data_IF_359919019675
#
_entry.id   IF_359919019675
#
_cell.length_a   1.000
_cell.length_b   1.000
_cell.length_c   1.000
_cell.angle_alpha   90.00
_cell.angle_beta   90.00
_cell.angle_gamma   90.00
#
_symmetry.space_group_name_H-M   'P 1'
#
loop_
_entity.id
_entity.type
_entity.pdbx_description
1 polymer ?
#
# COMPACT_ATOMS: atom_id res chain seq x y z
N UNK A 1 -4.62 -13.48 -2.34
CA UNK A 1 -4.95 -14.09 -0.90
C UNK A 1 -3.60 -14.64 -0.60
N UNK A 2 -3.57 -14.82 0.89
CA UNK A 2 -2.05 -15.34 1.35
C UNK A 2 -1.55 -16.87 1.19
N UNK A 3 -0.64 -16.76 1.17
CA UNK A 3 0.05 -18.68 1.17
C UNK A 3 0.04 -18.70 2.69
N UNK A 4 0.06 -18.36 3.70
CA UNK A 4 0.25 -18.71 4.81
C UNK A 4 -1.31 -19.30 5.74
N UNK A 5 -1.79 -20.54 6.24
CA UNK A 5 -2.51 -21.03 6.64
C UNK A 5 -2.99 -20.27 7.44
N UNK A 6 -1.80 -19.32 8.52
CA UNK A 6 -2.91 -18.47 9.57
C UNK A 6 -3.63 -17.40 9.04
N UNK A 7 -2.74 -16.81 8.20
CA UNK A 7 -3.45 -15.37 7.66
C UNK A 7 -4.79 -15.83 6.80
N UNK A 8 -4.93 -17.29 6.25
CA UNK A 8 -6.26 -17.71 5.28
C UNK A 8 -7.02 -17.48 6.91
N UNK A 9 -6.52 -18.12 7.37
CA UNK A 9 -8.06 -18.83 8.46
C UNK A 9 -7.99 -17.87 9.08
N UNK A 10 -7.22 -16.02 9.47
CA UNK A 10 -8.00 -15.06 10.36
C UNK A 10 -8.83 -14.50 9.24
N UNK A 11 -8.64 -14.70 8.28
CA UNK A 11 -9.46 -13.69 7.11
C UNK A 11 -11.02 -14.32 6.82
N UNK A 12 -10.91 -15.95 6.70
CA UNK A 12 -11.75 -16.90 6.51
C UNK A 12 -12.92 -17.07 7.45
N UNK A 13 -12.33 -17.01 8.46
CA UNK A 13 -12.65 -17.46 10.25
C UNK A 13 -12.89 -16.66 11.12
N UNK A 14 -12.08 -16.16 11.74
CA UNK A 14 -11.95 -14.86 12.76
C UNK A 14 -12.35 -13.28 12.49
N UNK A 15 -11.99 -12.73 11.51
CA UNK A 15 -12.76 -11.92 11.33
C UNK A 15 -13.95 -11.48 10.74
N UNK A 16 -14.90 -12.60 10.06
CA UNK A 16 -15.86 -12.88 9.87
C UNK A 16 -17.02 -12.85 11.08
N UNK A 17 -16.15 -13.51 11.79
CA UNK A 17 -16.58 -13.52 13.20
C UNK A 17 -16.70 -12.46 14.25
N UNK A 18 -15.89 -11.57 14.03
CA UNK A 18 -15.55 -10.62 15.03
C UNK A 18 -16.69 -9.32 14.01
N UNK A 19 -16.94 -9.58 12.80
CA UNK A 19 -17.63 -8.76 11.97
C UNK A 19 -19.10 -8.92 12.65
N UNK A 20 -19.52 -10.02 12.93
CA UNK A 20 -21.06 -10.32 13.35
C UNK A 20 -20.99 -9.57 14.87
N UNK A 21 -20.23 -8.97 15.58
CA UNK A 21 -20.07 -8.34 17.10
C UNK A 21 -20.09 -6.56 16.52
N UNK A 22 -19.47 -6.14 15.67
CA UNK A 22 -19.31 -4.74 15.51
C UNK A 22 -19.68 -4.55 13.74
N UNK A 23 -20.65 -3.35 14.06
CA UNK A 23 -21.08 -2.75 12.41
C UNK A 23 -19.84 -1.97 11.45
N UNK A 24 -18.77 -1.37 11.74
CA UNK A 24 -17.30 -0.74 11.07
C UNK A 24 -17.04 -1.73 10.48
N UNK A 25 -16.85 -3.05 11.04
CA UNK A 25 -16.42 -4.28 10.33
C UNK A 25 -16.84 -5.20 9.37
N UNK A 26 -18.29 -4.97 9.77
CA UNK A 26 -19.36 -5.98 8.73
C UNK A 26 -19.81 -5.16 7.55
N UNK A 27 -19.85 -3.66 7.50
CA UNK A 27 -19.59 -3.10 6.58
C UNK A 27 -18.89 -2.67 5.71
N UNK A 28 -17.28 -2.95 6.33
CA UNK A 28 -16.00 -2.74 5.95
C UNK A 28 -15.91 -4.07 4.74
N UNK A 29 -16.42 -4.91 5.41
CA UNK A 29 -16.46 -6.35 4.62
C UNK A 29 -17.33 -6.61 3.22
N UNK A 30 -18.82 -5.67 3.86
CA UNK A 30 -19.16 -5.92 2.47
C UNK A 30 -18.98 -4.63 1.52
N UNK A 31 -18.37 -3.78 1.65
CA UNK A 31 -17.45 -2.45 0.69
C UNK A 31 -16.56 -3.62 0.11
N UNK A 32 -15.64 -4.29 0.54
CA UNK A 32 -14.88 -5.05 0.02
C UNK A 32 -15.20 -6.09 -1.42
N UNK A 33 -15.98 -6.93 -0.73
CA UNK A 33 -16.97 -8.10 -1.05
C UNK A 33 -17.56 -7.34 -2.69
N UNK A 34 -18.48 -6.06 -2.43
CA UNK A 34 -18.79 -5.46 -3.78
C UNK A 34 -17.98 -4.69 -4.32
N UNK A 35 -17.08 -4.23 -4.30
CA UNK A 35 -15.66 -3.88 -5.23
C UNK A 35 -14.83 -5.16 -5.87
N UNK A 36 -15.08 -6.46 -5.05
CA UNK A 36 -14.57 -7.44 -5.89
C UNK A 36 -15.78 -8.01 -6.82
N UNK A 37 -17.12 -8.01 -6.23
CA UNK A 37 -17.98 -8.33 -7.51
C UNK A 37 -17.67 -7.28 -8.78
N UNK A 38 -17.54 -6.09 -8.40
CA UNK A 38 -17.39 -5.06 -9.45
C UNK A 38 -16.32 -5.26 -10.42
N UNK A 39 -15.10 -6.13 -10.01
CA UNK A 39 -14.04 -6.35 -10.54
C UNK A 39 -14.35 -7.76 -11.58
N UNK A 40 -15.30 -8.71 -10.92
CA UNK A 40 -15.60 -9.98 -11.23
C UNK A 40 -16.91 -10.31 -12.17
N UNK A 41 -17.67 -9.38 -12.10
CA UNK A 41 -18.22 -8.86 -13.53
C UNK A 41 -18.39 -7.59 -14.08
N UNK A 42 -17.55 -7.04 -15.01
CA UNK A 42 -17.62 -6.02 -15.48
C UNK A 42 -19.34 -5.67 -15.99
N UNK A 43 -19.90 -6.25 -16.78
CA UNK A 43 -21.40 -6.17 -16.93
C UNK A 43 -22.42 -4.82 -15.73
N UNK A 44 -22.10 -5.30 -14.45
CA UNK A 44 -22.64 -4.55 -13.70
C UNK A 44 -21.69 -3.66 -12.36
N UNK A 45 -20.70 -3.39 -12.95
CA UNK A 45 -18.98 -2.84 -12.25
C UNK A 45 -19.85 -1.48 -11.35
N UNK A 46 -20.19 -0.74 -12.23
CA UNK A 46 -21.11 0.62 -11.62
C UNK A 46 -21.86 0.24 -10.47
N UNK A 47 -22.78 -0.54 -10.51
CA UNK A 47 -23.62 -0.59 -9.76
C UNK A 47 -23.00 -0.96 -7.89
N UNK A 48 -21.97 -2.01 -8.53
CA UNK A 48 -21.34 -2.61 -7.18
C UNK A 48 -20.81 -1.81 -6.35
N UNK A 49 -19.56 -0.81 -7.59
CA UNK A 49 -18.97 0.64 -7.33
C UNK A 49 -19.74 1.21 -6.14
N UNK A 50 -21.02 1.69 -6.75
CA UNK A 50 -22.04 2.23 -5.88
C UNK A 50 -22.17 1.67 -5.07
N UNK A 51 -22.73 0.43 -4.50
CA UNK A 51 -23.18 -0.36 -3.25
C UNK A 51 -21.88 -0.92 -2.30
N UNK A 52 -20.59 -0.27 -2.87
CA UNK A 52 -19.26 -0.52 -2.18
C UNK A 52 -19.19 1.02 -1.80
N UNK A 53 -19.35 1.83 -2.19
CA UNK A 53 -19.17 3.18 -1.71
C UNK A 53 -19.96 3.38 -0.60
N UNK A 54 -21.46 2.99 -0.36
CA UNK A 54 -23.08 2.73 -0.10
C UNK A 54 -21.97 2.66 2.15
N UNK A 55 -21.74 1.33 1.37
CA UNK A 55 -21.37 0.06 2.97
C UNK A 55 -19.71 0.52 3.23
N UNK A 56 -19.14 1.19 2.58
CA UNK A 56 -17.82 2.12 2.81
C UNK A 56 -18.13 3.25 3.76
N UNK A 57 -18.95 3.99 3.20
CA UNK A 57 -19.93 5.62 4.13
C UNK A 57 -20.02 5.05 5.08
N UNK A 58 -20.86 4.11 5.79
CA UNK A 58 -21.38 3.33 6.88
C UNK A 58 -20.37 2.57 8.00
N UNK A 59 -19.24 2.39 7.17
CA UNK A 59 -18.22 1.73 8.17
C UNK A 59 -17.37 3.00 8.34
N UNK A 60 -16.95 3.91 7.83
CA UNK A 60 -16.35 5.25 8.52
C UNK A 60 -17.23 6.01 8.83
N UNK A 61 -18.40 6.27 9.46
CA UNK A 61 -19.17 6.87 10.02
C UNK A 61 -18.93 6.22 11.52
N UNK A 62 -19.20 4.85 11.51
CA UNK A 62 -19.14 3.96 12.72
C UNK A 62 -17.25 3.98 13.20
N UNK A 63 -16.56 3.85 12.10
CA UNK A 63 -14.88 3.76 12.61
C UNK A 63 -14.66 5.13 13.34
N UNK A 64 -15.04 6.12 12.55
CA UNK A 64 -14.82 7.90 13.36
C UNK A 64 -15.77 7.40 14.66
N UNK A 65 -16.22 6.93 14.90
CA UNK A 65 -16.97 6.86 16.28
C UNK A 65 -16.34 6.04 17.07
N UNK A 66 -15.87 4.69 17.03
CA UNK A 66 -14.95 3.65 17.52
C UNK A 66 -13.29 3.97 17.77
N UNK A 67 -13.23 5.31 16.63
CA UNK A 67 -11.63 5.66 17.24
C UNK A 67 -11.58 6.74 18.13
N UNK A 68 -12.83 7.70 18.57
CA UNK A 68 -12.71 8.46 20.32
C UNK A 68 -12.51 7.52 21.52
N UNK A 69 -12.63 6.13 21.31
CA UNK A 69 -12.08 5.15 22.28
C UNK A 69 -11.80 3.91 22.12
N UNK A 70 -10.71 3.82 21.91
CA UNK A 70 -9.85 2.45 21.58
C UNK A 70 -9.42 1.78 22.21
N UNK A 71 -9.64 1.01 23.16
CA UNK A 71 -9.66 -0.06 24.18
C UNK A 71 -9.00 -1.72 23.70
N UNK A 72 -8.63 -2.27 24.73
CA UNK A 72 -8.18 -3.91 24.34
C UNK A 72 -9.80 -4.58 23.83
N UNK A 73 -10.43 -4.45 24.02
CA UNK A 73 -11.85 -5.17 23.38
C UNK A 73 -11.68 -4.88 21.63
N UNK A 74 -11.75 -3.48 21.20
CA UNK A 74 -12.03 -3.48 19.70
C UNK A 74 -10.81 -2.68 19.44
N UNK A 75 -9.46 -2.78 19.30
CA UNK A 75 -8.51 -2.63 18.74
C UNK A 75 -8.17 -3.23 17.86
N UNK A 76 -8.17 -5.15 18.14
CA UNK A 76 -8.18 -5.38 17.09
C UNK A 76 -8.90 -5.69 15.56
N UNK A 77 -10.38 -4.61 15.79
CA UNK A 77 -11.44 -4.60 14.68
C UNK A 77 -11.26 -3.38 14.41
N UNK A 78 -10.95 -2.11 14.85
CA UNK A 78 -10.53 -0.80 14.57
C UNK A 78 -9.02 -1.09 13.47
N UNK A 79 -8.62 -1.97 14.02
CA UNK A 79 -6.91 -2.22 12.99
C UNK A 79 -7.46 -2.74 11.46
N UNK A 80 -8.58 -3.59 11.71
CA UNK A 80 -8.92 -4.21 10.60
C UNK A 80 -9.70 -3.58 9.82
N UNK A 81 -10.89 -2.56 10.57
CA UNK A 81 -11.68 -1.87 9.25
C UNK A 81 -10.51 -0.58 8.77
N UNK A 82 -9.37 -0.22 9.81
CA UNK A 82 -8.48 0.61 8.82
C UNK A 82 -7.98 -0.03 7.70
N UNK A 83 -6.90 -0.77 7.95
CA UNK A 83 -6.88 -2.49 6.55
C UNK A 83 -7.37 -2.45 5.68
N UNK A 84 -8.79 -2.43 6.15
CA UNK A 84 -9.74 -2.63 4.77
C UNK A 84 -9.92 -1.57 4.34
N UNK A 85 -10.29 -0.56 5.13
CA UNK A 85 -10.17 1.21 4.12
C UNK A 85 -9.33 1.32 3.12
N UNK A 86 -7.84 0.75 3.64
CA UNK A 86 -6.58 0.84 2.74
C UNK A 86 -6.83 0.26 1.16
N UNK A 87 -7.34 -1.07 1.53
CA UNK A 87 -7.64 -2.09 0.83
C UNK A 87 -9.09 -1.21 -0.41
N UNK A 88 -9.58 -0.65 0.05
CA UNK A 88 -10.92 -0.28 -0.62
C UNK A 88 -10.40 0.89 -1.32
N UNK A 89 -9.46 2.15 -1.00
CA UNK A 89 -9.22 2.69 -1.55
C UNK A 89 -7.95 2.77 -2.79
N UNK A 90 -7.42 1.44 -2.62
CA UNK A 90 -6.60 1.32 -4.03
C UNK A 90 -7.45 0.10 -4.48
N UNK A 91 -8.49 -0.67 -4.03
CA UNK A 91 -9.30 -1.00 -5.24
C UNK A 91 -10.09 0.03 -5.93
N UNK A 92 -10.79 0.96 -5.32
CA UNK A 92 -11.40 2.18 -6.01
C UNK A 92 -10.50 2.84 -6.81
N UNK A 93 -9.43 3.67 -6.33
CA UNK A 93 -9.10 4.35 -7.61
C UNK A 93 -8.58 3.69 -8.51
N UNK A 94 -8.78 2.30 -9.22
CA UNK A 94 -8.41 1.57 -10.25
C UNK A 94 -10.17 1.36 -10.69
N UNK A 95 -10.96 0.74 -10.13
CA UNK A 95 -12.07 0.46 -10.72
C UNK A 95 -13.17 1.46 -10.81
N UNK A 96 -12.67 3.43 -10.84
CA UNK A 96 -13.81 3.86 -11.06
C UNK A 96 -13.81 4.46 -12.23
N UNK A 97 -15.34 4.59 -12.95
CA UNK A 97 -15.25 4.31 -14.42
C UNK A 97 -14.46 6.39 -14.49
N UNK A 98 -14.27 6.37 -16.15
CA UNK A 98 -13.19 7.37 -16.19
C UNK A 98 -14.35 8.79 -16.83
N UNK A 99 -14.88 9.03 -15.11
CA UNK A 99 -15.65 10.43 -15.14
C UNK A 99 -15.05 11.55 -15.00
N UNK A 100 -14.16 11.42 -13.87
CA UNK A 100 -12.83 12.39 -13.92
C UNK A 100 -11.81 11.58 -13.53
N UNK A 101 -10.84 11.78 -14.31
CA UNK A 101 -9.22 10.79 -13.99
C UNK A 101 -8.21 11.11 -12.92
N UNK A 102 -8.09 11.47 -11.89
CA UNK A 102 -7.24 11.26 -10.89
C UNK A 102 -6.22 10.49 -10.89
N UNK A 103 -5.25 11.47 -11.29
CA UNK A 103 -3.74 10.80 -11.12
C UNK A 103 -3.92 9.74 -10.08
N UNK A 104 -3.17 8.94 -10.43
CA UNK A 104 -2.27 7.68 -9.84
C UNK A 104 -1.40 8.06 -8.68
N UNK A 105 -1.05 9.23 -9.10
CA UNK A 105 0.10 9.81 -8.17
C UNK A 105 -0.54 10.49 -7.12
N UNK A 106 -1.54 11.07 -6.93
CA UNK A 106 -2.55 11.48 -5.94
C UNK A 106 -3.07 10.60 -5.55
N UNK A 107 -4.08 9.90 -6.37
CA UNK A 107 -4.49 8.74 -5.31
C UNK A 107 -3.57 8.09 -4.45
N UNK A 108 -2.59 7.55 -4.71
CA UNK A 108 -1.63 7.12 -3.98
C UNK A 108 -0.61 8.08 -2.82
N UNK A 109 -0.82 8.87 -3.40
CA UNK A 109 0.01 10.03 -1.70
C UNK A 109 -1.63 10.23 -0.93
N UNK A 110 -2.79 10.31 -1.72
CA UNK A 110 -3.79 10.35 -0.42
C UNK A 110 -3.94 9.11 0.53
N UNK A 111 -3.59 7.95 0.33
CA UNK A 111 -3.18 6.87 0.77
C UNK A 111 -2.20 6.53 1.41
N UNK A 112 -1.19 7.22 0.77
CA UNK A 112 0.39 7.34 2.18
C UNK A 112 -0.32 8.53 3.15
N UNK A 113 -0.69 9.22 3.00
CA UNK A 113 -1.42 9.58 4.39
C UNK A 113 -2.78 9.27 5.41
N UNK A 114 -3.41 8.08 4.49
CA UNK A 114 -4.01 7.50 5.33
C UNK A 114 -2.94 6.21 6.23
N UNK A 115 -1.85 5.49 5.58
CA UNK A 115 -1.28 4.76 6.04
C UNK A 115 -0.32 5.49 7.09
N UNK A 116 0.02 6.46 7.50
CA UNK A 116 0.85 7.40 8.27
C UNK A 116 -0.13 7.21 9.88
N UNK A 117 -1.01 7.04 10.11
CA UNK A 117 -1.63 6.77 11.38
C UNK A 117 -1.35 5.45 12.01
N UNK A 118 -0.81 4.58 10.92
CA UNK A 118 -1.01 2.86 11.43
C UNK A 118 0.28 2.67 12.63
N UNK A 119 2.07 3.22 11.99
CA UNK A 119 3.06 3.27 13.40
C UNK A 119 2.42 3.90 14.87
N UNK A 120 1.31 5.08 14.52
CA UNK A 120 1.15 5.22 15.94
C UNK A 120 0.01 4.64 16.89
N UNK A 121 -0.90 4.16 15.94
CA UNK A 121 -1.83 3.28 16.74
C UNK A 121 -1.14 1.89 16.86
N UNK A 122 -0.35 0.89 16.26
CA UNK A 122 -0.06 -0.36 16.60
C UNK A 122 1.08 0.51 17.65
N UNK A 123 1.63 1.11 17.72
CA UNK A 123 2.37 1.71 18.80
C UNK A 123 2.22 1.59 20.48
N UNK A 124 1.12 1.92 20.47
CA UNK A 124 0.60 2.07 21.74
C UNK A 124 -0.41 1.36 22.06
N UNK A 125 -1.39 0.27 21.05
CA UNK A 125 -2.09 -1.23 20.97
C UNK A 125 -1.01 -2.37 21.05
N UNK A 126 0.65 -2.29 20.45
CA UNK A 126 0.59 -3.16 20.58
C UNK A 126 0.75 -4.73 20.93
N UNK A 127 0.69 -4.42 22.72
CA UNK A 127 0.86 -5.60 23.45
C UNK A 127 -0.96 -6.21 22.90
N UNK A 128 -1.71 -5.18 23.11
CA UNK A 128 -3.12 -6.18 22.32
C UNK A 128 -3.74 -6.79 21.17
N UNK A 129 -2.83 -6.11 20.06
CA UNK A 129 -2.53 -6.52 18.81
C UNK A 129 -1.95 -8.23 18.36
N UNK A 130 -0.84 -7.80 19.41
CA UNK A 130 0.10 -9.18 19.10
C UNK A 130 -0.63 -10.58 19.45
N UNK A 131 -1.49 -10.16 20.16
CA UNK A 131 -2.26 -11.52 21.32
C UNK A 131 -3.66 -11.93 20.83
N UNK A 132 -4.22 -10.84 19.65
CA UNK A 132 -5.66 -10.80 19.44
C UNK A 132 -5.41 -11.84 17.92
N UNK A 133 -6.64 -11.62 17.59
CA UNK A 133 -7.08 -12.38 16.20
C UNK A 133 -6.43 -12.07 15.06
N UNK A 134 -5.85 -10.93 15.01
CA UNK A 134 -4.84 -10.28 13.77
C UNK A 134 -3.36 -10.31 14.07
N UNK A 135 -3.23 -11.14 15.39
CA UNK A 135 -1.49 -11.25 15.43
C UNK A 135 -0.98 -12.22 13.97
N UNK A 136 -1.52 -12.63 13.10
CA UNK A 136 -0.61 -13.03 11.91
C UNK A 136 -0.71 -11.79 10.76
N UNK A 137 -1.17 -10.96 10.69
CA UNK A 137 -0.82 -10.22 10.04
C UNK A 137 0.46 -9.59 10.71
N UNK A 138 1.04 -9.25 11.71
CA UNK A 138 2.69 -8.88 12.20
C UNK A 138 3.62 -9.97 11.70
N UNK A 139 3.20 -11.14 11.64
CA UNK A 139 4.27 -12.50 11.89
C UNK A 139 4.98 -12.66 10.78
N UNK A 140 6.57 -12.74 10.66
CA UNK A 140 7.51 -12.43 9.50
C UNK A 140 7.45 -11.19 9.16
N UNK A 141 7.53 -10.29 9.60
CA UNK A 141 7.58 -8.84 9.04
C UNK A 141 9.25 -8.31 9.28
N UNK A 142 9.91 -9.02 10.09
CA UNK A 142 11.37 -8.65 10.20
C UNK A 142 12.13 -8.52 9.21
N UNK A 143 13.53 -8.02 9.28
CA UNK A 143 14.18 -8.26 8.26
C UNK A 143 14.75 -9.25 8.09
N UNK A 144 15.31 -10.57 7.02
CA UNK A 144 15.80 -11.15 6.98
C UNK A 144 16.86 -10.48 6.16
N UNK A 145 18.24 -10.67 7.09
CA UNK A 145 19.46 -9.86 6.28
C UNK A 145 20.11 -10.97 5.62
N UNK A 146 19.94 -12.24 5.59
CA UNK A 146 20.49 -13.15 4.25
C UNK A 146 19.99 -12.84 2.83
N UNK A 147 18.70 -12.28 3.19
CA UNK A 147 18.13 -12.03 1.76
C UNK A 147 19.35 -11.55 0.89
N UNK A 148 19.70 -12.05 -0.01
CA UNK A 148 20.10 -11.06 -1.04
C UNK A 148 18.95 -10.87 -2.33
N UNK A 149 19.47 -9.44 -2.15
CA UNK A 149 18.53 -8.80 -3.70
C UNK A 149 18.95 -9.39 -5.21
N UNK A 150 18.46 -9.13 -6.42
CA UNK A 150 18.93 -9.32 -7.49
C UNK A 150 20.16 -8.24 -7.76
N UNK A 151 21.17 -8.64 -8.40
CA UNK A 151 22.08 -7.47 -9.08
C UNK A 151 21.67 -6.06 -10.03
N UNK A 152 20.16 -5.96 -10.43
CA UNK A 152 19.58 -5.20 -10.91
C UNK A 152 18.23 -4.36 -10.15
N UNK A 153 17.89 -5.04 -9.04
CA UNK A 153 17.53 -4.07 -8.22
C UNK A 153 18.72 -3.36 -7.13
N UNK A 154 19.42 -3.98 -7.04
CA UNK A 154 20.74 -3.03 -6.26
C UNK A 154 21.40 -2.31 -7.12
N UNK A 155 21.83 -2.47 -8.39
CA UNK A 155 21.98 -0.91 -8.91
C UNK A 155 20.71 -0.62 -9.43
N UNK A 156 19.93 -0.25 -9.41
CA UNK A 156 18.80 0.30 -9.63
C UNK A 156 18.07 1.31 -8.15
N UNK A 157 18.85 0.88 -6.97
CA UNK A 157 18.87 1.69 -5.46
C UNK A 157 19.90 2.35 -5.60
N UNK A 158 21.11 1.59 -6.19
CA UNK A 158 22.51 2.84 -6.37
C UNK A 158 22.02 4.00 -6.55
N UNK A 159 21.77 4.29 -7.61
CA UNK A 159 21.38 4.99 -9.09
C UNK A 159 20.57 5.96 -8.47
N UNK A 160 19.96 5.73 -7.24
CA UNK A 160 18.67 6.63 -6.84
C UNK A 160 19.94 7.38 -5.69
N UNK A 161 20.40 6.49 -4.89
CA UNK A 161 21.48 7.09 -4.16
C UNK A 161 22.38 7.72 -4.61
N UNK A 162 23.19 7.69 -5.39
CA UNK A 162 23.99 8.28 -6.28
C UNK A 162 23.79 9.85 -6.61
N UNK A 163 22.14 10.00 -7.53
CA UNK A 163 21.11 10.96 -7.60
C UNK A 163 21.14 11.74 -6.87
N UNK A 164 20.69 11.40 -5.52
CA UNK A 164 20.56 12.08 -4.38
C UNK A 164 21.39 13.00 -3.93
N UNK A 165 22.60 12.31 -3.89
CA UNK A 165 23.83 12.90 -3.57
C UNK A 165 24.28 14.43 -4.22
N UNK A 166 23.99 14.07 -5.62
CA UNK A 166 24.09 15.06 -6.74
C UNK A 166 23.31 16.16 -6.72
N UNK A 167 22.10 16.10 -6.43
CA UNK A 167 21.17 17.07 -6.79
C UNK A 167 20.53 17.83 -5.90
N UNK A 168 20.01 17.09 -4.12
CA UNK A 168 19.88 17.41 -3.15
C UNK A 168 20.70 19.16 -2.86
N UNK A 169 20.09 20.13 -2.71
CA UNK A 169 20.30 21.38 -2.31
C UNK A 169 20.66 21.35 -1.04
N UNK A 170 20.03 21.07 -0.17
CA UNK A 170 19.70 20.79 1.12
C UNK A 170 20.15 19.45 2.09
N UNK A 171 20.46 19.56 3.35
CA UNK A 171 20.73 17.91 3.91
C UNK A 171 19.64 17.53 4.39
N UNK A 172 19.04 18.27 4.39
CA UNK A 172 17.41 17.70 5.25
C UNK A 172 16.34 17.02 4.33
N UNK A 173 16.47 17.69 2.54
CA UNK A 173 15.50 17.09 1.88
C UNK A 173 16.94 15.68 1.17
N UNK A 174 18.27 15.85 1.24
CA UNK A 174 18.91 14.73 0.75
C UNK A 174 18.57 13.27 2.05
N UNK A 175 18.27 13.77 3.23
CA UNK A 175 18.35 12.65 4.21
C UNK A 175 16.81 12.36 4.18
N UNK A 176 15.90 12.88 3.84
CA UNK A 176 14.65 12.59 3.48
C UNK A 176 14.30 11.57 1.95
N UNK A 177 15.31 11.90 1.20
CA UNK A 177 15.14 10.84 0.15
C UNK A 177 16.15 9.41 0.83
N UNK A 178 17.01 9.51 1.12
CA UNK A 178 17.82 8.39 1.54
C UNK A 178 16.74 7.54 2.35
N UNK A 179 15.96 8.24 3.52
CA UNK A 179 15.02 7.21 4.54
C UNK A 179 14.75 6.73 3.62
N UNK A 180 13.65 7.06 2.34
CA UNK A 180 12.60 7.02 1.61
C UNK A 180 13.52 5.42 0.72
N UNK A 181 14.58 5.69 0.02
CA UNK A 181 15.35 4.71 -1.13
C UNK A 181 15.47 3.62 0.17
N UNK A 182 16.28 3.62 1.23
CA UNK A 182 16.34 2.98 1.86
C UNK A 182 15.15 2.26 2.75
N UNK A 183 14.12 2.36 2.45
CA UNK A 183 12.82 1.96 2.89
C UNK A 183 12.55 1.39 1.92
N UNK A 184 12.56 1.91 0.45
CA UNK A 184 12.33 0.84 -0.31
C UNK A 184 13.13 -0.68 -0.62
N UNK A 185 14.44 0.18 -0.29
CA UNK A 185 15.21 -1.14 -0.84
C UNK A 185 15.11 -2.13 0.64
N UNK A 186 14.33 -2.00 1.85
CA UNK A 186 13.64 -2.75 3.20
C UNK A 186 12.49 -3.90 2.35
N UNK A 187 11.81 -3.08 1.58
CA UNK A 187 10.57 -3.29 1.18
C UNK A 187 10.56 -4.88 0.24
N UNK A 188 11.72 -4.25 -0.88
CA UNK A 188 12.01 -5.47 -1.78
C UNK A 188 12.42 -6.44 -1.25
N UNK A 189 13.42 -6.17 0.21
CA UNK A 189 13.66 -7.60 0.54
C UNK A 189 12.91 -8.14 1.27
N UNK A 190 12.07 -7.61 2.33
CA UNK A 190 10.72 -8.02 2.84
C UNK A 190 9.59 -9.17 1.87
N UNK A 191 9.45 -8.85 0.85
CA UNK A 191 8.66 -9.45 -0.86
C UNK A 191 9.04 -10.29 -1.30
N UNK A 192 10.93 -10.35 -0.94
CA UNK A 192 11.54 -11.43 -1.53
C UNK A 192 11.79 -12.61 -0.86
N UNK A 193 11.41 -12.83 0.31
CA UNK A 193 11.20 -13.62 1.54
C UNK A 193 10.11 -14.76 1.32
N UNK A 194 10.50 -16.19 1.70
CA UNK A 194 9.80 -17.31 1.33
C UNK A 194 8.74 -17.36 2.04
N UNK A 195 8.26 -16.63 3.36
CA UNK A 195 7.10 -16.38 4.20
C UNK A 195 6.32 -15.28 3.70
N UNK A 196 7.19 -14.51 2.17
CA UNK A 196 5.66 -13.72 2.30
C UNK A 196 4.24 -13.11 1.66
N UNK A 197 3.43 -12.29 2.72
CA UNK A 197 2.33 -12.22 2.59
C UNK A 197 2.12 -10.55 1.57
N UNK A 198 0.89 -11.03 0.85
CA UNK A 198 1.29 -9.80 0.27
C UNK A 198 1.05 -8.44 0.45
N UNK A 199 0.15 -8.48 1.75
CA UNK A 199 0.60 -7.14 2.34
C UNK A 199 1.64 -6.26 2.96
N UNK A 200 2.84 -7.09 2.69
CA UNK A 200 3.96 -6.74 2.46
C UNK A 200 4.49 -5.50 1.62
N UNK A 201 4.02 -5.22 0.68
CA UNK A 201 4.03 -3.86 0.16
C UNK A 201 3.58 -2.86 0.29
N UNK A 202 2.94 -2.75 1.48
CA UNK A 202 2.25 -1.50 2.48
C UNK A 202 3.71 -1.33 3.73
N UNK A 203 4.33 -1.75 3.77
CA UNK A 203 5.57 -1.43 4.58
C UNK A 203 5.77 -0.11 4.99
N UNK A 204 6.36 -0.11 2.93
CA UNK A 204 7.02 1.41 2.84
C UNK A 204 6.29 2.30 2.67
N UNK A 205 5.17 2.61 2.06
CA UNK A 205 4.12 3.65 2.66
C UNK A 205 4.40 4.11 3.66
N UNK A 206 3.78 2.77 5.03
CA UNK A 206 3.83 3.26 6.12
C UNK A 206 5.35 3.95 6.92
N UNK A 207 6.46 3.61 6.10
CA UNK A 207 7.59 4.11 7.16
C UNK A 207 8.15 5.37 6.20
N UNK A 208 7.67 5.96 5.28
CA UNK A 208 7.58 6.85 4.09
C UNK A 208 7.48 7.89 5.17
N UNK A 209 8.29 9.27 5.48
CA UNK A 209 7.99 10.70 5.99
C UNK A 209 6.82 11.30 5.63
N UNK A 210 6.38 12.05 6.65
CA UNK A 210 5.67 13.14 5.91
C UNK A 210 5.94 14.33 4.94
N UNK A 211 7.39 14.53 5.16
CA UNK A 211 8.02 15.51 4.12
C UNK A 211 8.17 14.50 2.52
N UNK A 212 8.42 13.54 2.79
CA UNK A 212 8.49 12.94 1.60
C UNK A 212 7.66 12.84 0.71
N UNK A 213 6.12 12.63 1.39
CA UNK A 213 4.45 12.57 1.02
C UNK A 213 4.15 14.12 0.45
N UNK A 214 4.67 14.90 1.14
CA UNK A 214 4.47 16.75 0.52
C UNK A 214 5.20 16.71 -0.55
N UNK A 215 6.55 15.77 -0.63
CA UNK A 215 7.68 16.10 -1.83
C UNK A 215 6.77 15.00 -3.24
N UNK A 216 6.28 14.05 -2.57
CA UNK A 216 5.31 13.78 -3.99
C UNK A 216 4.07 14.31 -4.40
N UNK A 217 3.45 15.07 -3.59
CA UNK A 217 2.64 15.69 -3.67
C UNK A 217 2.69 16.92 -4.46
N UNK A 218 4.15 17.81 -4.40
CA UNK A 218 4.69 18.62 -5.03
C UNK A 218 5.19 18.09 -6.33
N UNK A 219 4.98 17.40 -6.55
CA UNK A 219 5.86 16.32 -8.13
C UNK A 219 7.04 16.81 -8.22
N UNK A 220 8.01 16.74 -7.17
CA UNK A 220 9.16 17.00 -7.04
C UNK A 220 9.84 15.43 -7.86
N UNK A 221 11.28 15.61 -8.61
CA UNK A 221 11.30 14.53 -9.88
C UNK A 221 12.02 13.68 -8.98
N UNK A 222 12.39 13.99 -8.30
CA UNK A 222 13.19 12.92 -7.12
C UNK A 222 11.97 11.69 -6.78
N UNK A 223 11.02 12.47 -6.09
CA UNK A 223 10.35 11.74 -5.51
C UNK A 223 9.88 10.56 -6.27
N UNK A 224 8.86 11.65 -7.45
CA UNK A 224 8.33 10.77 -8.62
C UNK A 224 9.16 9.29 -8.97
N UNK A 225 10.28 9.24 -9.24
CA UNK A 225 11.46 8.85 -9.41
C UNK A 225 11.29 7.69 -8.34
N UNK A 226 11.63 7.78 -7.37
CA UNK A 226 11.39 6.23 -6.13
C UNK A 226 10.29 6.26 -6.07
N UNK A 227 8.79 6.34 -6.19
CA UNK A 227 7.46 6.11 -6.21
C UNK A 227 7.63 5.11 -7.46
N UNK A 228 8.54 5.37 -8.83
CA UNK A 228 8.25 4.32 -10.01
C UNK A 228 9.09 3.17 -9.55
N UNK A 229 9.82 3.34 -8.74
CA UNK A 229 10.20 1.83 -8.27
C UNK A 229 9.42 1.13 -7.56
N UNK A 230 9.18 1.94 -6.29
CA UNK A 230 7.82 1.47 -5.63
C UNK A 230 6.76 0.62 -6.38
N UNK A 231 6.47 1.20 -7.55
CA UNK A 231 5.46 0.64 -9.13
C UNK A 231 5.73 -0.70 -8.89
N UNK A 232 7.21 -1.03 -8.90
CA UNK A 232 7.93 -2.12 -9.63
C UNK A 232 7.14 -3.35 -8.72
N UNK A 233 7.48 -2.88 -7.23
CA UNK A 233 6.98 -4.08 -6.17
C UNK A 233 5.67 -4.14 -6.12
N UNK A 234 4.74 -2.83 -6.29
CA UNK A 234 3.48 -3.24 -6.61
C UNK A 234 3.47 -4.67 -7.52
N UNK A 235 3.95 -4.13 -8.95
CA UNK A 235 3.69 -5.42 -9.80
C UNK A 235 4.33 -6.61 -9.70
N UNK A 236 4.70 -7.15 -8.28
CA UNK A 236 5.22 -8.16 -7.85
C UNK A 236 4.24 -9.00 -7.60
N UNK A 237 3.54 -8.47 -7.11
CA UNK A 237 1.91 -9.01 -6.99
C UNK A 237 0.29 -8.59 -7.48
N UNK A 238 0.87 -8.41 -8.70
CA UNK A 238 0.24 -8.19 -9.18
C UNK A 238 -0.81 -9.03 -9.75
N UNK A 239 -1.19 -10.34 -9.28
CA UNK A 239 -1.46 -11.36 -9.11
C UNK A 239 -2.68 -11.31 -7.89
N UNK A 240 -2.90 -10.09 -7.17
CA UNK A 240 -3.15 -9.94 -6.35
C UNK A 240 -4.45 -9.14 -6.90
N UNK A 241 -5.81 -9.73 -6.45
CA UNK A 241 -6.97 -8.61 -7.43
C UNK A 241 -7.22 -7.20 -6.99
N UNK A 242 -6.64 -6.91 -5.99
CA UNK A 242 -6.57 -5.89 -5.10
C UNK A 242 -5.41 -4.57 -5.83
N UNK A 243 -4.29 -5.18 -5.86
CA UNK A 243 -3.09 -4.69 -6.42
C UNK A 243 -3.07 -4.66 -8.02
N UNK A 244 -4.06 -5.53 -8.88
CA UNK A 244 -3.83 -5.90 -10.14
C UNK A 244 -4.25 -4.33 -10.93
N UNK A 245 -2.72 -4.28 -11.64
CA UNK A 245 -2.46 -3.34 -12.39
C UNK A 245 -2.02 -2.02 -12.14
N UNK A 246 -2.04 -1.94 -10.89
CA UNK A 246 -1.25 -0.49 -10.02
C UNK A 246 -0.12 -0.45 -10.28
N UNK A 247 1.00 -1.41 -10.35
CA UNK A 247 2.84 -0.86 -10.92
C UNK A 247 2.70 -0.90 -12.15
N UNK A 248 1.87 -1.38 -13.20
CA UNK A 248 2.14 -0.90 -14.51
C UNK A 248 1.10 0.62 -14.99
N UNK A 249 0.30 0.68 -14.37
CA UNK A 249 -0.25 2.08 -15.01
C UNK A 249 -0.08 3.39 -14.19
N UNK A 250 0.96 3.22 -12.95
CA UNK A 250 1.32 4.11 -12.12
C UNK A 250 2.73 4.32 -12.63
N UNK A 251 3.55 3.23 -13.08
CA UNK A 251 5.16 3.83 -13.71
C UNK A 251 4.91 4.25 -15.46
N UNK A 252 3.42 3.52 -16.09
CA UNK A 252 3.40 4.43 -17.63
C UNK A 252 3.18 6.00 -17.13
N UNK A 253 2.60 6.49 -16.18
CA UNK A 253 1.78 7.64 -15.86
C UNK A 253 3.33 8.29 -15.33
N UNK A 254 4.23 8.15 -14.68
CA UNK A 254 5.26 8.39 -13.89
C UNK A 254 6.27 8.55 -15.32
N UNK A 255 6.33 8.04 -16.46
CA UNK A 255 7.11 8.08 -17.29
C UNK A 255 6.60 8.88 -18.36
N UNK A 256 5.38 9.44 -17.96
CA UNK A 256 4.32 10.90 -19.06
C UNK A 256 5.21 11.85 -18.13
N UNK A 257 5.13 11.76 -17.01
CA UNK A 257 5.25 13.35 -16.41
C UNK A 257 7.01 13.59 -15.60
N UNK A 258 7.32 12.42 -15.74
CA UNK A 258 8.58 13.02 -15.21
C UNK A 258 9.64 12.98 -16.59
N UNK A 259 10.26 14.45 -16.49
CA UNK A 259 10.82 14.05 -17.69
C UNK A 259 12.62 15.09 -17.75
N UNK A 260 12.89 15.52 -19.06
CA UNK A 260 14.25 15.54 -18.93
C UNK A 260 15.85 14.78 -17.93
N UNK A 261 16.49 14.57 -17.33
CA UNK A 261 17.47 14.11 -16.94
C UNK A 261 17.21 12.98 -16.03
N UNK A 262 16.15 12.96 -15.67
CA UNK A 262 15.12 12.15 -14.25
C UNK A 262 14.85 11.13 -15.26
N UNK A 263 14.43 10.86 -16.95
CA UNK A 263 14.04 9.74 -17.37
C UNK A 263 14.89 8.25 -17.57
N UNK A 264 16.17 9.19 -17.67
CA UNK A 264 17.22 7.74 -17.62
C UNK A 264 16.78 6.54 -16.26
N UNK A 265 16.12 7.62 -15.34
CA UNK A 265 16.05 6.65 -13.94
C UNK A 265 14.91 6.04 -13.78
N UNK A 266 14.09 5.91 -14.85
CA UNK A 266 12.97 5.41 -15.22
C UNK A 266 12.80 4.35 -16.34
N UNK A 267 13.76 3.87 -16.77
CA UNK A 267 14.35 3.24 -17.56
C UNK A 267 14.21 1.93 -17.06
N UNK A 268 14.86 0.94 -15.99
CA UNK A 268 14.95 0.24 -14.96
C UNK A 268 13.52 -0.29 -14.80
N UNK A 269 12.24 0.76 -13.98
CA UNK A 269 11.33 0.69 -13.53
C UNK A 269 10.19 0.05 -14.93
N UNK A 270 10.46 0.73 -16.19
CA UNK A 270 9.71 0.27 -17.18
C UNK A 270 10.05 -0.78 -18.01
N UNK A 271 11.47 -1.22 -17.53
CA UNK A 271 11.90 -2.63 -18.41
C UNK A 271 10.90 -3.70 -17.65
N UNK A 272 11.38 -3.22 -16.22
CA UNK A 272 10.54 -5.07 -15.48
C UNK A 272 8.63 -4.70 -15.87
N UNK A 273 8.40 -3.97 -15.65
CA UNK A 273 6.91 -4.08 -16.24
C UNK A 273 6.88 -4.22 -17.43
N UNK A 274 7.83 -4.94 -18.59
CA UNK A 274 7.69 -4.80 -19.78
C UNK A 274 8.43 -6.38 -20.21
N UNK A 275 9.15 -6.78 -19.15
CA UNK A 275 9.93 -7.83 -19.52
C UNK A 275 8.78 -9.39 -18.58
N UNK A 276 8.31 -8.41 -17.31
CA UNK A 276 7.07 -8.90 -16.70
C UNK A 276 6.27 -10.36 -17.63
N UNK A 277 6.50 -10.52 -19.16
CA UNK A 277 5.35 -11.38 -19.66
C UNK A 277 5.57 -12.95 -19.93
#
# INVERSE_FOLDING_TARGET
MANRDDILRMWQIQIPRMALKRKCLMHSLFSITALHMGHSYPENQSAYIDRAIRYHNIALQEFSLELQGITEENGASIFTCATLTVIFALCLALLRPHKEPTSLIDELSGIFLLLRGVPLVIGEMWHVLRESEIAPLFAGRELDDSIVLSDDVINAIRLLEDRNQLVSRLDSERDTYSLAIQGLKECFKRISSKDRDKGMVLSWPISVSQEYIAFLRSRQPMALVILAHYGVILDEIRDAWWAMGWGRRLIQELNQVVEGEWKSLLVWPMDKITIGR
#
